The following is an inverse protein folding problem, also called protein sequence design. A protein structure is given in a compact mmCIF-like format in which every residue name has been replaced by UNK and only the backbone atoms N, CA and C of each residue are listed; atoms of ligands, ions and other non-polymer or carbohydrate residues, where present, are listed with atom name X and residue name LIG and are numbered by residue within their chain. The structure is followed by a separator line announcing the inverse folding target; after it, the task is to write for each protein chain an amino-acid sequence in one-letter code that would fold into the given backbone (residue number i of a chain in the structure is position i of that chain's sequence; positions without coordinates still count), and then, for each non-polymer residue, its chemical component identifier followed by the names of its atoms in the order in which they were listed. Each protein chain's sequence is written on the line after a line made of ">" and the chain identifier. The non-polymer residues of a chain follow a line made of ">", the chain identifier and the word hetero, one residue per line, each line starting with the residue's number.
data_IF_180592776736
#
_entry.id   IF_180592776736
#
_cell.length_a   1.000
_cell.length_b   1.000
_cell.length_c   1.000
_cell.angle_alpha   90.00
_cell.angle_beta   90.00
_cell.angle_gamma   90.00
#
_symmetry.space_group_name_H-M   'P 1'
#
loop_
_entity.id
_entity.type
_entity.pdbx_description
1 polymer ?
#
# COMPACT_ATOMS: atom_id res chain seq x y z
N UNK A 1 -5.33 20.97 -15.19
CA UNK A 1 -6.28 20.03 -14.54
C UNK A 1 -7.16 19.18 -15.19
N UNK A 2 -7.15 18.69 -16.06
CA UNK A 2 -8.41 17.82 -16.27
C UNK A 2 -8.92 17.11 -15.26
N UNK A 3 -10.67 17.43 -15.24
CA UNK A 3 -11.23 16.65 -14.17
C UNK A 3 -11.09 14.68 -14.58
N UNK A 4 -10.97 14.18 -13.28
CA UNK A 4 -10.54 12.76 -13.14
C UNK A 4 -12.48 12.14 -13.24
N UNK A 5 -12.40 11.51 -14.47
CA UNK A 5 -13.59 10.52 -15.08
C UNK A 5 -13.95 9.62 -13.95
N UNK A 6 -15.01 9.75 -13.78
CA UNK A 6 -15.95 8.73 -12.78
C UNK A 6 -15.89 7.51 -13.01
N UNK A 7 -15.26 6.76 -11.84
CA UNK A 7 -15.35 4.96 -12.14
C UNK A 7 -16.33 4.17 -11.90
N UNK A 8 -17.57 4.82 -11.69
CA UNK A 8 -18.94 4.53 -11.02
C UNK A 8 -19.65 4.34 -12.26
N UNK A 9 -20.41 3.24 -12.92
CA UNK A 9 -21.55 3.37 -13.40
C UNK A 9 -22.93 4.18 -12.85
N UNK A 10 -23.27 5.37 -13.87
CA UNK A 10 -24.32 5.69 -13.29
C UNK A 10 -25.53 4.64 -12.91
N UNK A 11 -25.59 3.67 -13.01
CA UNK A 11 -26.68 2.80 -12.89
C UNK A 11 -26.89 1.81 -11.80
N UNK A 12 -26.31 2.72 -10.67
CA UNK A 12 -26.88 2.07 -9.27
C UNK A 12 -28.27 0.93 -9.57
N UNK A 13 -27.54 -0.74 -9.15
CA UNK A 13 -28.82 -1.16 -9.57
C UNK A 13 -30.44 -1.00 -8.13
N UNK A 14 -30.30 0.02 -7.26
CA UNK A 14 -31.39 0.34 -6.53
C UNK A 14 -32.12 1.02 -7.20
N UNK A 15 -33.45 0.93 -7.81
CA UNK A 15 -34.19 1.85 -8.02
C UNK A 15 -35.15 2.00 -6.86
N UNK A 16 -36.08 3.42 -6.62
CA UNK A 16 -37.36 3.32 -6.26
C UNK A 16 -38.06 3.56 -6.88
N UNK A 17 -39.29 3.13 -6.29
CA UNK A 17 -40.69 2.79 -6.77
C UNK A 17 -41.07 3.63 -7.70
N UNK A 18 -42.12 3.94 -8.89
CA UNK A 18 -42.37 4.93 -9.26
C UNK A 18 -43.48 6.40 -7.74
N UNK A 19 -43.00 7.63 -8.07
CA UNK A 19 -43.71 8.51 -7.08
C UNK A 19 -43.50 8.13 -5.51
N UNK A 20 -42.55 7.29 -5.27
CA UNK A 20 -42.12 7.12 -3.50
C UNK A 20 -41.85 8.79 -3.23
N UNK A 21 -41.40 9.39 -3.44
CA UNK A 21 -41.02 10.70 -2.84
C UNK A 21 -41.92 11.48 -2.95
N UNK A 22 -42.84 11.62 -4.08
CA UNK A 22 -44.07 12.43 -4.28
C UNK A 22 -45.47 12.57 -3.11
N UNK A 23 -45.36 10.70 -2.68
CA UNK A 23 -45.88 10.05 -1.50
C UNK A 23 -45.92 10.20 -0.21
N UNK A 24 -44.57 10.62 -0.16
CA UNK A 24 -43.77 9.72 1.09
C UNK A 24 -44.41 10.90 2.03
N UNK A 25 -44.48 12.15 1.81
CA UNK A 25 -45.04 13.30 2.64
C UNK A 25 -46.29 12.98 2.77
N UNK A 26 -47.29 12.65 2.25
CA UNK A 26 -48.49 12.34 2.03
C UNK A 26 -49.06 11.35 3.45
N UNK A 27 -47.62 10.45 3.11
CA UNK A 27 -47.89 9.17 3.99
C UNK A 27 -47.93 9.20 5.35
N UNK A 28 -46.37 10.24 5.32
CA UNK A 28 -45.65 9.97 6.51
C UNK A 28 -47.18 10.92 7.44
N UNK A 29 -47.75 12.29 6.98
CA UNK A 29 -49.06 13.14 7.49
C UNK A 29 -49.66 11.90 7.96
N UNK A 30 -50.09 10.96 6.96
CA UNK A 30 -50.97 10.14 7.27
C UNK A 30 -51.16 9.42 8.20
N UNK A 31 -49.87 8.81 8.46
CA UNK A 31 -49.24 7.67 9.63
C UNK A 31 -49.12 9.02 11.42
N UNK A 32 -48.74 10.03 10.92
CA UNK A 32 -48.82 10.71 12.47
C UNK A 32 -49.83 11.11 12.82
N UNK A 33 -50.98 11.47 11.64
CA UNK A 33 -52.17 11.64 12.01
C UNK A 33 -53.19 10.46 12.21
N UNK A 34 -53.12 9.53 12.14
CA UNK A 34 -53.48 8.02 12.57
C UNK A 34 -53.14 7.92 14.03
N UNK A 35 -51.46 7.69 14.37
CA UNK A 35 -51.14 7.30 15.34
C UNK A 35 -51.63 8.64 16.86
N UNK A 36 -51.57 9.82 16.35
CA UNK A 36 -52.06 10.67 16.92
C UNK A 36 -53.55 10.85 17.47
N UNK A 37 -54.04 10.32 16.94
CA UNK A 37 -55.48 9.94 16.64
C UNK A 37 -56.40 8.95 17.47
N UNK A 38 -54.89 7.22 17.56
CA UNK A 38 -55.25 6.45 18.18
C UNK A 38 -54.69 6.40 19.97
N UNK A 39 -53.58 6.77 19.81
CA UNK A 39 -52.67 6.45 21.09
C UNK A 39 -52.58 7.63 22.04
N UNK A 40 -53.52 8.88 22.48
CA UNK A 40 -53.30 9.69 23.18
C UNK A 40 -54.24 9.34 24.36
N UNK A 41 -55.04 8.26 24.14
CA UNK A 41 -56.19 7.85 25.35
C UNK A 41 -55.37 6.48 25.87
N UNK A 42 -54.73 5.64 25.67
CA UNK A 42 -54.18 5.07 26.44
C UNK A 42 -53.34 5.55 27.66
N UNK A 43 -54.00 5.65 28.65
CA UNK A 43 -52.86 6.66 29.98
C UNK A 43 -51.98 4.81 30.63
N UNK A 44 -51.88 4.17 29.44
CA UNK A 44 -50.57 3.21 29.89
C UNK A 44 -49.96 3.48 28.51
N UNK A 45 -49.21 4.60 27.77
CA UNK A 45 -48.14 4.11 27.31
C UNK A 45 -47.11 2.86 28.14
N UNK A 46 -46.73 1.83 27.20
CA UNK A 46 -46.16 0.68 28.06
C UNK A 46 -44.45 1.25 28.75
N UNK A 47 -44.40 3.13 28.58
CA UNK A 47 -43.17 3.03 28.60
C UNK A 47 -43.92 3.62 30.53
N UNK A 48 -44.15 3.21 31.63
CA UNK A 48 -44.40 3.91 33.18
C UNK A 48 -43.41 2.93 33.63
N UNK A 49 -42.80 3.93 34.10
CA UNK A 49 -41.75 3.25 35.15
C UNK A 49 -42.33 2.96 36.58
N UNK A 50 -41.47 1.56 37.00
CA UNK A 50 -42.47 0.74 38.07
C UNK A 50 -41.91 2.11 39.34
N UNK A 51 -43.10 2.02 40.72
CA UNK A 51 -42.80 2.74 41.54
C UNK A 51 -41.68 2.10 42.46
N UNK A 52 -41.00 3.95 43.08
CA UNK A 52 -39.90 3.56 43.75
C UNK A 52 -38.66 3.28 42.89
N UNK A 53 -38.55 2.93 41.28
CA UNK A 53 -37.38 2.83 40.64
C UNK A 53 -36.18 3.62 41.13
N UNK A 54 -36.41 4.98 41.32
CA UNK A 54 -35.13 5.83 41.50
C UNK A 54 -34.55 6.27 43.04
N UNK A 55 -35.91 5.77 43.97
CA UNK A 55 -35.52 5.25 45.48
C UNK A 55 -35.03 4.19 45.30
N UNK A 56 -34.55 3.28 44.40
CA UNK A 56 -33.22 2.08 44.66
C UNK A 56 -32.46 2.26 43.70
N UNK A 57 -32.22 3.28 42.83
CA UNK A 57 -31.50 3.24 41.59
C UNK A 57 -29.96 3.43 42.48
N UNK A 58 -30.19 4.66 42.97
CA UNK A 58 -28.86 5.36 44.16
C UNK A 58 -28.15 3.90 44.42
N UNK A 59 -28.54 2.82 45.41
CA UNK A 59 -28.20 2.02 46.17
C UNK A 59 -27.69 0.91 45.22
N UNK A 60 -28.47 0.50 44.23
CA UNK A 60 -28.41 0.00 43.22
C UNK A 60 -26.98 0.23 42.79
N UNK A 61 -26.48 1.58 42.30
CA UNK A 61 -25.54 1.86 41.48
C UNK A 61 -23.97 1.79 42.29
N UNK A 62 -24.43 2.52 43.48
CA UNK A 62 -23.35 2.17 44.47
C UNK A 62 -22.84 0.66 44.80
N UNK A 63 -23.72 -0.33 45.23
CA UNK A 63 -23.49 -1.60 45.40
C UNK A 63 -22.85 -2.22 43.96
N UNK A 64 -23.06 -1.52 42.79
CA UNK A 64 -22.35 -2.40 41.62
C UNK A 64 -20.61 -1.85 41.05
N UNK A 65 -21.16 -0.13 41.82
CA UNK A 65 -19.88 0.55 41.46
C UNK A 65 -18.49 0.30 42.49
N UNK A 66 -18.93 -0.16 43.49
CA UNK A 66 -17.75 -0.98 44.92
C UNK A 66 -17.69 -2.46 44.43
N UNK A 67 -18.40 -3.25 43.62
CA UNK A 67 -17.92 -4.45 43.48
C UNK A 67 -16.07 -4.42 42.71
N UNK A 68 -15.40 -5.44 43.39
CA UNK A 68 -13.64 -4.96 43.84
C UNK A 68 -13.97 -5.77 42.20
N UNK A 69 -12.79 -4.87 41.41
CA UNK A 69 -12.65 -5.31 40.18
C UNK A 69 -12.83 -6.92 39.62
N UNK A 70 -13.62 -6.60 38.24
CA UNK A 70 -13.18 -8.55 37.46
C UNK A 70 -11.94 -9.29 37.33
N UNK A 71 -11.98 -9.78 38.25
CA UNK A 71 -10.54 -10.56 38.43
C UNK A 71 -9.67 -10.80 36.94
N UNK A 72 -8.92 -9.61 36.45
CA UNK A 72 -8.48 -9.71 35.05
C UNK A 72 -7.14 -10.78 35.48
N UNK A 73 -7.13 -12.13 34.96
CA UNK A 73 -6.02 -12.62 34.86
C UNK A 73 -5.44 -12.97 33.21
N UNK A 74 -4.28 -12.00 33.69
CA UNK A 74 -3.16 -11.75 32.38
C UNK A 74 -3.14 -13.50 31.57
N UNK A 75 -3.61 -12.98 30.16
CA UNK A 75 -4.12 -13.91 29.42
C UNK A 75 -2.06 -14.57 28.80
N UNK A 76 -1.14 -13.82 28.87
CA UNK A 76 0.07 -14.38 28.43
C UNK A 76 0.78 -13.96 29.38
N UNK A 77 0.90 -15.16 29.88
CA UNK A 77 2.44 -15.26 31.10
C UNK A 77 3.43 -15.97 29.96
N UNK A 78 4.51 -15.11 30.44
CA UNK A 78 5.77 -14.80 29.93
C UNK A 78 6.54 -16.11 29.89
N UNK A 79 6.14 -16.79 31.20
CA UNK A 79 6.98 -18.25 31.15
C UNK A 79 6.50 -19.18 29.83
N UNK A 80 5.65 -19.31 29.39
CA UNK A 80 5.46 -19.96 28.39
C UNK A 80 6.19 -19.14 27.00
N UNK A 81 6.31 -18.27 27.03
CA UNK A 81 7.05 -17.14 25.71
C UNK A 81 8.23 -18.03 25.21
N UNK A 82 8.85 -18.68 26.72
CA UNK A 82 10.15 -18.86 25.91
C UNK A 82 10.09 -20.45 25.21
N UNK A 83 9.35 -20.94 25.96
CA UNK A 83 9.08 -22.66 25.26
C UNK A 83 8.07 -22.12 23.94
N UNK A 84 7.44 -21.52 23.57
CA UNK A 84 7.00 -21.52 22.31
C UNK A 84 7.83 -20.78 21.23
N UNK A 85 8.80 -20.04 21.58
CA UNK A 85 9.95 -19.36 20.78
C UNK A 85 11.21 -20.39 21.03
N UNK A 86 11.35 -21.23 21.76
CA UNK A 86 12.17 -22.18 21.15
C UNK A 86 11.55 -23.70 19.97
N UNK A 87 10.19 -23.86 20.55
CA UNK A 87 9.48 -24.53 19.60
C UNK A 87 9.42 -23.79 18.04
N UNK A 88 9.10 -22.40 18.17
CA UNK A 88 9.56 -21.94 17.03
C UNK A 88 10.80 -22.15 16.46
N UNK A 89 11.92 -21.93 17.33
CA UNK A 89 13.42 -21.44 16.54
C UNK A 89 13.37 -23.24 15.70
N UNK A 90 13.26 -23.94 16.70
CA UNK A 90 13.56 -25.52 15.54
C UNK A 90 12.65 -25.77 14.79
N UNK A 91 11.42 -25.54 14.86
CA UNK A 91 10.56 -25.33 13.40
C UNK A 91 11.33 -24.44 12.22
N UNK A 92 11.85 -23.23 12.26
CA UNK A 92 12.23 -22.81 11.63
C UNK A 92 14.16 -23.14 10.92
N UNK A 93 14.65 -23.97 11.93
CA UNK A 93 15.91 -24.24 11.60
C UNK A 93 15.80 -25.55 10.64
N UNK A 94 14.25 -26.28 11.49
CA UNK A 94 14.20 -27.49 10.27
C UNK A 94 13.10 -26.97 9.41
N UNK A 95 12.56 -26.21 8.91
CA UNK A 95 11.90 -25.64 7.96
C UNK A 95 12.77 -24.66 6.36
N UNK A 96 14.07 -23.99 7.74
CA UNK A 96 14.75 -22.97 7.37
C UNK A 96 15.32 -23.13 5.94
N UNK A 97 15.61 -24.74 5.43
CA UNK A 97 16.35 -24.77 3.92
C UNK A 97 15.11 -25.08 2.37
N UNK A 98 14.21 -25.39 3.57
CA UNK A 98 12.91 -25.34 2.53
C UNK A 98 12.31 -24.08 1.67
N UNK A 99 12.58 -23.30 3.00
CA UNK A 99 11.80 -21.69 2.24
C UNK A 99 12.96 -20.88 2.03
N UNK A 100 13.86 -20.98 1.04
CA UNK A 100 14.62 -19.72 0.37
C UNK A 100 13.94 -18.82 0.22
N UNK A 101 13.83 -17.57 1.30
CA UNK A 101 13.21 -16.47 1.20
C UNK A 101 14.08 -15.76 0.14
N UNK A 102 13.49 -15.91 -1.10
CA UNK A 102 14.78 -15.32 -2.25
C UNK A 102 14.33 -13.64 -2.06
N UNK A 103 14.89 -12.94 -1.01
CA UNK A 103 15.10 -11.81 -0.78
C UNK A 103 16.58 -11.47 -1.06
N UNK A 104 17.00 -12.51 -1.93
CA UNK A 104 18.35 -12.48 -2.85
C UNK A 104 17.53 -10.72 -3.55
N UNK A 105 17.90 -9.88 -2.93
CA UNK A 105 18.08 -8.24 -3.94
C UNK A 105 19.30 -8.96 -4.39
N UNK A 106 19.65 -9.49 -5.44
CA UNK A 106 20.96 -9.46 -6.15
C UNK A 106 21.28 -7.86 -6.41
N UNK A 107 21.96 -7.27 -5.59
CA UNK A 107 22.41 -6.09 -6.15
C UNK A 107 22.59 -6.23 -7.77
N UNK A 108 21.63 -5.34 -8.46
CA UNK A 108 21.69 -4.54 -9.86
C UNK A 108 23.25 -4.78 -9.99
N UNK A 109 24.13 -5.73 -10.86
CA UNK A 109 25.76 -5.72 -10.81
C UNK A 109 25.97 -5.51 -12.48
N UNK A 110 26.85 -5.19 -12.79
CA UNK A 110 27.25 -5.41 -14.38
C UNK A 110 27.56 -6.38 -14.82
N UNK A 111 27.47 -7.76 -14.04
CA UNK A 111 27.81 -9.39 -14.22
C UNK A 111 25.91 -9.96 -14.28
N UNK A 112 25.53 -8.77 -14.26
CA UNK A 112 24.11 -9.23 -14.54
C UNK A 112 23.10 -8.77 -15.64
N UNK A 113 24.19 -8.25 -16.36
CA UNK A 113 23.12 -7.56 -17.42
C UNK A 113 23.48 -8.66 -18.67
N UNK A 114 22.78 -8.94 -19.10
CA UNK A 114 23.08 -9.69 -20.29
C UNK A 114 23.18 -9.08 -21.48
N UNK A 115 24.10 -9.86 -22.45
CA UNK A 115 24.74 -9.04 -23.40
C UNK A 115 23.95 -9.03 -24.56
N UNK A 116 23.18 -9.37 -24.61
CA UNK A 116 21.80 -9.25 -25.73
C UNK A 116 21.13 -8.03 -24.92
N UNK A 117 21.26 -8.13 -24.15
CA UNK A 117 20.24 -6.40 -23.56
C UNK A 117 20.84 -5.45 -24.27
N UNK A 118 22.23 -5.64 -24.08
CA UNK A 118 23.09 -4.33 -24.07
C UNK A 118 23.55 -3.75 -25.63
N UNK A 119 23.25 -5.29 -26.47
CA UNK A 119 23.30 -5.17 -28.37
C UNK A 119 21.81 -4.96 -28.48
N UNK A 120 20.89 -4.91 -27.94
CA UNK A 120 19.52 -4.43 -28.58
C UNK A 120 19.61 -3.29 -27.87
N UNK A 121 19.93 -2.48 -26.81
CA UNK A 121 20.08 -1.09 -26.86
C UNK A 121 20.88 -0.59 -27.37
N UNK A 122 21.86 -0.87 -27.80
CA UNK A 122 22.70 0.11 -29.24
C UNK A 122 22.08 0.07 -30.23
N UNK A 123 21.48 -1.05 -30.04
CA UNK A 123 20.65 -1.20 -31.91
C UNK A 123 19.42 -0.12 -32.42
N UNK A 124 18.37 -0.26 -30.97
CA UNK A 124 17.35 0.58 -30.46
C UNK A 124 17.67 2.20 -30.72
N UNK A 125 18.97 2.63 -29.86
CA UNK A 125 19.85 3.71 -30.22
C UNK A 125 20.35 4.00 -31.00
N UNK A 126 21.14 3.24 -32.15
CA UNK A 126 20.93 3.58 -32.88
C UNK A 126 19.74 3.69 -34.39
N UNK A 127 18.79 3.15 -34.47
CA UNK A 127 17.74 3.08 -35.03
C UNK A 127 17.28 4.57 -34.66
N UNK A 128 17.24 4.16 -33.35
CA UNK A 128 16.33 6.02 -33.24
C UNK A 128 17.40 7.30 -33.43
N UNK A 129 18.91 7.08 -33.70
CA UNK A 129 19.37 8.01 -34.20
C UNK A 129 20.33 9.22 -32.69
N UNK A 130 20.07 8.54 -31.50
CA UNK A 130 20.58 8.72 -30.25
C UNK A 130 21.92 8.10 -30.31
N UNK A 131 22.78 6.99 -30.73
CA UNK A 131 23.83 6.31 -30.58
C UNK A 131 24.24 6.01 -32.14
N UNK A 132 25.54 6.47 -32.96
CA UNK A 132 25.73 6.78 -34.15
C UNK A 132 26.37 5.22 -34.77
N UNK A 133 26.58 4.29 -33.68
CA UNK A 133 27.28 3.10 -34.15
C UNK A 133 26.03 2.04 -33.63
N UNK A 134 26.03 0.82 -34.86
CA UNK A 134 25.37 -0.06 -34.44
C UNK A 134 25.82 -0.88 -33.42
N UNK A 135 25.20 -1.75 -32.79
CA UNK A 135 26.57 -3.20 -32.26
C UNK A 135 27.23 -3.84 -32.60
N UNK A 136 27.07 -4.47 -33.90
CA UNK A 136 28.11 -5.18 -34.54
C UNK A 136 28.96 -4.06 -35.48
N UNK A 137 28.84 -2.65 -35.41
CA UNK A 137 30.05 -1.76 -35.98
C UNK A 137 30.83 -1.58 -34.78
N UNK A 138 30.38 -1.43 -33.44
CA UNK A 138 31.10 -1.42 -31.98
C UNK A 138 31.79 -2.30 -32.00
N UNK A 139 31.51 -3.94 -31.88
CA UNK A 139 32.55 -5.09 -31.66
C UNK A 139 33.03 -5.12 -32.93
N UNK A 140 33.03 -4.37 -34.27
CA UNK A 140 34.45 -4.57 -35.18
C UNK A 140 35.42 -3.55 -34.54
N UNK A 141 34.81 -2.13 -34.35
CA UNK A 141 36.22 -1.29 -33.61
C UNK A 141 36.56 -1.88 -32.19
N UNK A 142 36.01 -1.93 -31.59
CA UNK A 142 36.84 -2.91 -30.56
C UNK A 142 37.55 -4.31 -30.78
N UNK A 143 37.49 -4.85 -32.07
CA UNK A 143 38.25 -6.53 -32.25
C UNK A 143 39.48 -5.99 -32.99
N UNK A 144 38.95 -5.22 -33.89
CA UNK A 144 39.61 -5.01 -35.61
C UNK A 144 40.87 -3.75 -35.92
N UNK A 145 39.77 -2.29 -35.01
CA UNK A 145 40.73 -0.69 -34.65
C UNK A 145 41.95 -0.87 -33.75
N UNK A 146 41.72 -1.84 -32.71
CA UNK A 146 42.64 -2.10 -31.73
C UNK A 146 43.05 -0.93 -30.96
N UNK A 147 42.97 0.11 -30.99
CA UNK A 147 43.36 1.40 -30.24
C UNK A 147 42.60 2.20 -29.35
N UNK A 148 41.21 1.54 -28.59
CA UNK A 148 41.12 2.56 -27.85
C UNK A 148 41.02 1.99 -26.07
N UNK A 149 41.41 0.44 -26.15
CA UNK A 149 41.16 0.53 -24.57
C UNK A 149 42.69 -0.58 -24.67
N UNK A 150 43.56 -0.11 -24.24
CA UNK A 150 44.90 -0.93 -23.23
C UNK A 150 44.15 -0.35 -21.80
N UNK A 151 44.78 -0.97 -20.81
CA UNK A 151 44.54 -0.68 -19.19
C UNK A 151 45.39 0.50 -19.42
N UNK A 152 46.50 0.65 -19.87
CA UNK A 152 47.72 1.47 -19.76
C UNK A 152 47.24 3.02 -19.98
N UNK A 153 46.14 3.04 -21.47
CA UNK A 153 45.70 4.48 -21.62
C UNK A 153 44.65 4.76 -20.35
N UNK A 154 44.15 4.18 -19.87
CA UNK A 154 43.14 5.17 -18.88
C UNK A 154 44.35 5.19 -17.43
N UNK A 155 45.93 4.80 -17.34
CA UNK A 155 46.43 4.75 -15.86
C UNK A 155 47.23 6.57 -16.50
N UNK A 156 46.86 6.72 -18.20
CA UNK A 156 48.08 8.18 -18.40
C UNK A 156 46.70 9.46 -18.75
N UNK A 157 45.19 8.97 -18.65
CA UNK A 157 44.52 9.94 -18.74
C UNK A 157 44.47 10.79 -17.39
N UNK A 158 44.50 11.96 -17.46
CA UNK A 158 44.27 13.14 -15.89
C UNK A 158 43.13 13.42 -16.02
N UNK A 159 42.53 12.90 -14.55
CA UNK A 159 41.21 12.85 -14.35
C UNK A 159 40.81 14.21 -14.04
N UNK A 160 41.13 15.24 -14.37
CA UNK A 160 40.88 16.62 -14.11
C UNK A 160 40.40 16.45 -15.92
N UNK A 161 41.15 16.78 -16.73
CA UNK A 161 40.86 17.00 -17.89
C UNK A 161 39.94 15.78 -18.39
N UNK A 162 39.14 14.73 -17.97
CA UNK A 162 38.61 13.91 -17.71
C UNK A 162 37.25 14.38 -17.83
N UNK A 163 37.05 15.25 -16.59
CA UNK A 163 35.94 15.72 -15.40
C UNK A 163 35.28 16.87 -17.07
N UNK A 164 36.53 17.87 -17.02
CA UNK A 164 36.42 19.10 -17.69
C UNK A 164 35.42 18.56 -19.61
N UNK A 165 35.97 17.72 -19.86
CA UNK A 165 35.57 17.43 -21.06
C UNK A 165 34.13 16.29 -20.78
N UNK A 166 33.58 16.14 -19.82
CA UNK A 166 32.60 15.29 -19.78
C UNK A 166 31.52 16.65 -19.05
N UNK A 167 31.89 18.13 -18.56
CA UNK A 167 31.07 18.51 -17.68
C UNK A 167 31.06 19.82 -19.01
N UNK A 168 31.83 19.51 -20.00
CA UNK A 168 31.67 20.63 -21.11
C UNK A 168 30.69 19.81 -22.23
N UNK A 169 30.66 18.88 -22.33
CA UNK A 169 29.73 17.91 -23.19
C UNK A 169 28.50 17.31 -22.86
N UNK A 170 28.63 17.46 -21.47
CA UNK A 170 26.70 17.01 -20.68
C UNK A 170 26.34 18.69 -20.82
N UNK A 171 24.79 18.38 -21.65
CA UNK A 171 24.16 19.37 -21.93
C UNK A 171 22.96 19.74 -20.94
N UNK A 172 22.92 18.46 -19.68
CA UNK A 172 22.04 19.00 -18.56
C UNK A 172 23.19 18.28 -17.38
N UNK A 173 23.62 18.79 -16.37
CA UNK A 173 23.87 17.99 -14.95
C UNK A 173 23.21 16.88 -14.41
N UNK A 174 21.69 17.48 -14.69
CA UNK A 174 20.77 16.60 -14.16
C UNK A 174 20.35 15.16 -14.52
N UNK A 175 20.87 14.96 -15.87
CA UNK A 175 20.44 13.53 -16.13
C UNK A 175 21.69 12.28 -15.66
N UNK A 176 22.64 13.19 -14.68
CA UNK A 176 24.08 12.13 -13.93
C UNK A 176 23.44 11.06 -12.59
N UNK A 177 22.09 11.87 -12.24
CA UNK A 177 21.80 11.94 -10.83
C UNK A 177 20.14 11.12 -10.65
N UNK A 178 19.87 10.58 -12.02
CA UNK A 178 17.53 9.78 -12.01
C UNK A 178 18.38 8.53 -12.41
#
# INVERSE_FOLDING_TARGET
>A
MKPKKSTYSDSSGFKVPQNYFENLENQLMHRINTEEKAELTSRNSGFNIPEGYFDSLEDRIMSEAGRDKSRVISLFRREYFYYAAAVAAVLIIMTGNFFQVDGSSNPLNWESVEISAIENYIDEGYEMGYIDLNANDYSQYIFEDGKLVDDADFNSIDSEAALEYMNENIEDPALILE
#
